data_IF_976047624865
#
_entry.id   IF_976047624865
#
_cell.length_a   1.000
_cell.length_b   1.000
_cell.length_c   1.000
_cell.angle_alpha   90.00
_cell.angle_beta   90.00
_cell.angle_gamma   90.00
#
_symmetry.space_group_name_H-M   'P 1'
#
loop_
_entity.id
_entity.type
_entity.pdbx_description
1 polymer ?
#
# COMPACT_ATOMS: atom_id res chain seq x y z
N UNK A 1 -47.26 3.10 11.66
CA UNK A 1 -45.82 4.17 11.10
C UNK A 1 -45.29 3.37 11.34
N UNK A 2 -44.10 2.87 10.02
CA UNK A 2 -42.63 2.80 10.02
C UNK A 2 -41.94 4.10 10.18
N UNK A 3 -40.86 4.61 10.94
CA UNK A 3 -40.22 5.37 10.72
C UNK A 3 -39.20 4.99 9.93
N UNK A 4 -39.32 5.01 8.69
CA UNK A 4 -37.81 4.58 7.65
C UNK A 4 -36.79 5.75 8.19
N UNK A 5 -35.83 5.15 8.74
CA UNK A 5 -34.46 5.76 8.91
C UNK A 5 -33.75 5.59 7.71
N UNK A 6 -34.05 7.34 7.11
CA UNK A 6 -32.88 7.82 5.73
C UNK A 6 -31.78 7.27 6.12
N UNK A 7 -31.35 6.68 5.69
CA UNK A 7 -29.90 6.29 5.53
C UNK A 7 -29.30 7.51 5.13
N UNK A 8 -27.98 8.36 6.02
CA UNK A 8 -27.15 9.59 5.22
C UNK A 8 -26.74 9.10 3.91
N UNK A 9 -26.55 10.19 2.81
CA UNK A 9 -25.65 10.14 1.99
C UNK A 9 -24.47 9.21 2.03
N UNK A 10 -23.47 9.61 3.36
CA UNK A 10 -22.64 9.65 3.53
C UNK A 10 -22.49 7.89 4.45
N UNK A 11 -22.99 7.58 4.67
CA UNK A 11 -23.36 5.90 4.68
C UNK A 11 -23.60 4.79 3.66
N UNK A 12 -24.33 5.76 2.86
CA UNK A 12 -24.51 4.97 1.48
C UNK A 12 -23.00 4.95 0.65
N UNK A 13 -22.00 5.98 0.81
CA UNK A 13 -20.89 6.71 0.09
C UNK A 13 -19.30 5.41 0.72
N UNK A 14 -20.14 4.92 2.12
CA UNK A 14 -19.05 4.41 2.58
C UNK A 14 -19.49 2.95 2.70
N UNK A 15 -20.18 2.81 2.36
CA UNK A 15 -21.16 0.84 2.09
C UNK A 15 -20.25 0.55 0.41
N UNK A 16 -20.71 1.34 -0.58
CA UNK A 16 -20.02 1.26 -1.94
C UNK A 16 -18.75 1.19 -1.81
N UNK A 17 -17.82 2.24 -1.38
CA UNK A 17 -16.64 2.12 -1.79
C UNK A 17 -15.93 0.86 -0.52
N UNK A 18 -16.42 0.50 0.51
CA UNK A 18 -15.79 -0.36 1.08
C UNK A 18 -16.80 -1.81 0.35
N UNK A 19 -17.42 -1.80 -0.17
CA UNK A 19 -17.90 -2.89 -0.95
C UNK A 19 -17.26 -3.28 -2.45
N UNK A 20 -16.70 -2.28 -3.19
CA UNK A 20 -16.15 -2.21 -4.35
C UNK A 20 -14.57 -2.76 -3.81
N UNK A 21 -13.80 -2.26 -2.73
CA UNK A 21 -12.64 -3.03 -2.48
C UNK A 21 -12.52 -4.15 -1.65
N UNK A 22 -13.78 -5.01 -0.84
CA UNK A 22 -13.64 -5.76 -0.38
C UNK A 22 -13.89 -7.09 -1.75
N UNK A 23 -14.43 -6.78 -2.71
CA UNK A 23 -15.29 -7.14 -3.90
C UNK A 23 -13.69 -7.39 -4.93
N UNK A 24 -12.34 -6.85 -4.68
CA UNK A 24 -11.11 -6.63 -4.93
C UNK A 24 -9.95 -7.33 -4.10
N UNK A 25 -10.35 -6.96 -3.17
CA UNK A 25 -9.69 -7.46 -1.84
C UNK A 25 -9.94 -9.15 -1.64
N UNK A 26 -11.07 -9.59 -1.99
CA UNK A 26 -11.72 -11.49 -2.00
C UNK A 26 -11.19 -11.94 -3.42
N UNK A 27 -10.25 -11.79 -4.15
CA UNK A 27 -9.68 -12.05 -5.08
C UNK A 27 -8.40 -12.38 -4.66
N UNK A 28 -8.23 -13.63 -4.76
CA UNK A 28 -7.76 -14.90 -4.14
C UNK A 28 -6.31 -14.53 -4.06
N UNK A 29 -5.03 -13.92 -2.74
CA UNK A 29 -3.91 -14.16 -2.85
C UNK A 29 -3.18 -15.26 -3.42
N UNK A 30 -2.97 -14.82 -4.88
CA UNK A 30 -1.94 -16.03 -5.20
C UNK A 30 -0.49 -15.80 -5.05
N UNK A 31 -0.42 -16.94 -3.98
CA UNK A 31 1.05 -17.48 -3.72
C UNK A 31 1.75 -17.11 -4.62
N UNK A 32 2.06 -16.31 -5.35
CA UNK A 32 3.12 -16.28 -5.83
C UNK A 32 4.89 -16.44 -5.64
N UNK A 33 4.82 -17.91 -5.30
CA UNK A 33 6.51 -18.45 -4.85
C UNK A 33 7.29 -17.34 -5.54
N UNK A 34 7.93 -16.46 -4.91
CA UNK A 34 9.07 -15.80 -5.37
C UNK A 34 10.38 -17.40 -5.01
N UNK A 35 10.71 -17.60 -6.05
CA UNK A 35 11.27 -18.35 -5.81
C UNK A 35 13.08 -17.59 -5.05
N UNK A 36 13.35 -18.53 -4.03
CA UNK A 36 14.55 -17.90 -3.01
C UNK A 36 15.41 -17.19 -3.38
N UNK A 37 15.29 -15.57 -3.58
CA UNK A 37 16.50 -15.28 -3.02
C UNK A 37 16.87 -15.72 -2.07
N UNK A 38 18.74 -16.40 -2.27
CA UNK A 38 19.29 -16.86 -1.33
C UNK A 38 19.61 -15.78 0.18
N UNK A 39 18.73 -15.50 0.69
CA UNK A 39 18.54 -14.66 1.64
C UNK A 39 18.83 -14.84 3.26
N UNK A 40 20.30 -14.28 3.97
CA UNK A 40 20.37 -15.04 5.17
C UNK A 40 19.17 -14.67 6.17
N UNK A 41 18.73 -16.41 7.22
CA UNK A 41 17.79 -15.47 7.82
C UNK A 41 17.84 -14.43 9.49
N UNK A 42 17.79 -13.03 8.96
CA UNK A 42 17.47 -12.08 10.34
C UNK A 42 16.92 -12.70 11.54
N UNK A 43 17.40 -12.14 12.40
CA UNK A 43 17.03 -12.45 13.57
C UNK A 43 16.06 -11.40 14.21
N UNK A 44 14.80 -12.42 14.60
CA UNK A 44 14.00 -11.33 15.19
C UNK A 44 13.66 -10.43 16.28
N UNK A 45 13.22 -8.89 16.27
CA UNK A 45 13.48 -8.05 17.61
C UNK A 45 12.19 -8.91 18.12
N UNK A 46 12.74 -8.64 19.72
CA UNK A 46 11.55 -8.63 20.52
C UNK A 46 10.88 -7.70 20.11
N UNK A 47 9.15 -7.46 20.71
CA UNK A 47 8.02 -6.43 20.49
C UNK A 47 8.45 -6.12 21.51
N UNK A 48 8.01 -4.85 22.06
CA UNK A 48 7.48 -4.26 23.32
C UNK A 48 5.64 -4.15 23.29
N UNK A 49 5.61 -3.59 24.43
CA UNK A 49 3.84 -4.17 24.95
C UNK A 49 3.06 -2.79 23.95
N UNK A 50 3.88 -1.84 23.94
CA UNK A 50 3.27 -0.73 22.93
C UNK A 50 2.82 -1.64 21.58
N UNK A 51 3.63 -1.82 20.84
CA UNK A 51 3.94 -2.49 19.37
C UNK A 51 3.06 -3.31 19.46
N UNK A 52 3.06 -4.52 20.62
CA UNK A 52 2.23 -5.67 20.52
C UNK A 52 0.47 -5.33 20.09
N UNK A 53 0.31 -4.49 21.17
CA UNK A 53 -1.34 -4.16 21.97
C UNK A 53 -1.76 -2.65 21.04
N UNK A 54 -0.73 -1.70 21.36
CA UNK A 54 -1.25 -0.25 21.53
C UNK A 54 -1.74 0.19 20.27
N UNK A 55 -0.60 0.09 19.00
CA UNK A 55 0.19 0.12 18.18
C UNK A 55 -0.91 0.04 17.22
N UNK A 56 -1.20 -1.32 17.34
CA UNK A 56 -2.50 -2.18 16.44
C UNK A 56 -3.99 -1.39 16.67
N UNK A 57 -4.42 -1.04 17.90
CA UNK A 57 -5.41 -0.55 17.76
C UNK A 57 -5.67 0.93 17.16
N UNK A 58 -4.19 1.55 17.83
CA UNK A 58 -4.10 3.14 17.15
C UNK A 58 -4.27 3.25 15.64
N UNK A 59 -3.32 1.56 14.76
CA UNK A 59 -3.26 1.59 13.71
C UNK A 59 -5.20 1.80 12.88
N UNK A 60 -5.82 0.79 13.11
CA UNK A 60 -7.27 0.40 12.89
C UNK A 60 -8.06 1.57 13.14
N UNK A 61 -7.70 2.36 14.11
CA UNK A 61 -9.05 3.62 14.19
C UNK A 61 -8.10 4.23 13.49
N UNK A 62 -7.42 4.75 12.92
CA UNK A 62 -6.65 5.36 12.38
C UNK A 62 -6.82 5.39 10.41
N UNK A 63 -6.88 3.60 10.16
CA UNK A 63 -7.38 3.92 8.97
C UNK A 63 -8.50 3.23 8.78
N UNK A 64 -9.58 3.68 10.21
CA UNK A 64 -10.90 3.07 9.95
C UNK A 64 -11.58 4.54 9.55
N UNK A 65 -10.92 5.61 10.29
CA UNK A 65 -11.55 7.05 10.17
C UNK A 65 -10.55 7.77 9.50
N UNK A 66 -9.86 6.89 8.58
CA UNK A 66 -9.43 7.82 7.05
C UNK A 66 -10.64 7.55 6.16
N UNK A 67 -10.44 6.01 5.99
CA UNK A 67 -12.06 5.14 4.94
C UNK A 67 -12.70 5.69 5.53
N UNK A 68 -13.47 6.64 6.33
CA UNK A 68 -15.11 7.20 6.40
C UNK A 68 -14.93 8.33 6.04
N UNK A 69 -13.64 9.10 6.60
CA UNK A 69 -13.73 10.80 6.24
C UNK A 69 -13.42 11.19 4.63
N UNK A 70 -12.32 9.94 4.12
CA UNK A 70 -11.84 10.50 2.87
C UNK A 70 -12.55 9.76 1.64
N UNK A 71 -13.65 8.78 2.01
CA UNK A 71 -14.77 8.41 1.24
C UNK A 71 -15.40 8.51 -0.39
N UNK A 72 -15.43 10.11 0.23
CA UNK A 72 -15.86 10.96 -1.05
C UNK A 72 -15.08 10.76 -1.82
N UNK A 73 -13.44 11.31 -1.60
CA UNK A 73 -12.32 11.24 -2.66
C UNK A 73 -12.02 9.93 -2.96
N UNK A 74 -12.06 8.78 -2.33
CA UNK A 74 -12.04 7.78 -2.72
C UNK A 74 -12.77 7.49 -3.96
N UNK A 75 -14.15 7.37 -4.17
CA UNK A 75 -14.92 7.60 -4.92
C UNK A 75 -14.33 8.46 -6.03
N UNK A 76 -14.23 9.64 -5.84
CA UNK A 76 -14.27 10.46 -7.09
C UNK A 76 -13.04 10.49 -7.52
N UNK A 77 -11.71 9.83 -7.06
CA UNK A 77 -11.07 9.56 -7.60
C UNK A 77 -10.68 8.17 -8.44
N UNK A 78 -11.53 7.10 -7.97
CA UNK A 78 -11.90 5.67 -8.36
C UNK A 78 -12.44 6.08 -9.85
N UNK A 79 -13.66 7.07 -9.59
CA UNK A 79 -13.99 7.67 -10.78
C UNK A 79 -13.56 8.37 -11.72
N UNK A 80 -12.33 8.80 -11.55
CA UNK A 80 -11.48 9.92 -12.51
C UNK A 80 -10.48 8.56 -13.30
N UNK A 81 -9.58 7.62 -12.22
CA UNK A 81 -9.20 6.52 -12.98
C UNK A 81 -9.57 6.05 -13.83
N UNK A 82 -10.88 5.99 -13.38
CA UNK A 82 -11.70 4.02 -14.38
C UNK A 82 -11.76 5.76 -15.96
N UNK A 83 -12.06 6.16 -15.95
CA UNK A 83 -12.74 7.71 -16.85
C UNK A 83 -11.29 8.02 -17.78
N UNK A 84 -10.09 8.17 -17.35
CA UNK A 84 -8.56 8.66 -17.35
C UNK A 84 -7.72 7.67 -17.92
N UNK A 85 -7.54 6.66 -17.17
CA UNK A 85 -6.68 5.48 -17.05
C UNK A 85 -7.68 3.74 -17.69
N UNK A 86 -8.67 3.69 -16.91
CA UNK A 86 -10.00 2.73 -17.84
C UNK A 86 -9.41 1.70 -16.33
N UNK A 87 -9.92 0.19 -16.78
CA UNK A 87 -9.74 -1.28 -15.98
C UNK A 87 -8.29 -1.31 -15.45
N UNK A 88 -8.00 -2.16 -14.52
CA UNK A 88 -7.88 -2.00 -13.34
C UNK A 88 -8.15 -0.46 -13.22
N UNK A 89 -9.08 -0.39 -11.97
CA UNK A 89 -8.82 1.36 -11.20
C UNK A 89 -7.85 1.10 -10.06
N UNK A 90 -7.34 -0.04 -9.21
CA UNK A 90 -6.46 -0.06 -8.59
C UNK A 90 -5.40 -1.18 -9.10
N UNK A 91 -4.51 -0.38 -8.64
CA UNK A 91 -2.45 -1.20 -9.23
C UNK A 91 -2.52 -2.09 -7.74
N UNK A 92 -1.77 -3.29 -7.95
CA UNK A 92 -1.15 -3.99 -6.57
C UNK A 92 0.69 -4.06 -7.20
N UNK A 93 1.15 -3.87 -5.98
CA UNK A 93 2.40 -4.33 -6.55
C UNK A 93 2.92 -5.09 -5.20
N UNK A 94 3.82 -5.93 -5.29
CA UNK A 94 4.59 -6.63 -4.47
C UNK A 94 5.87 -5.92 -3.26
N UNK A 95 5.35 -6.29 -2.06
CA UNK A 95 6.16 -5.54 -1.04
C UNK A 95 6.67 -6.55 -0.17
N UNK A 96 7.92 -6.30 0.14
CA UNK A 96 8.87 -7.01 1.60
C UNK A 96 7.69 -5.99 3.18
N UNK A 97 7.31 -7.36 3.59
CA UNK A 97 6.79 -6.85 4.95
C UNK A 97 7.37 -7.50 6.24
N UNK A 98 6.96 -7.73 7.19
CA UNK A 98 7.76 -8.30 8.61
C UNK A 98 8.04 -9.41 7.51
N UNK A 99 9.57 -9.83 8.77
CA UNK A 99 10.43 -10.60 8.59
C UNK A 99 8.90 -12.38 9.30
N UNK A 100 8.90 -13.75 9.15
CA UNK A 100 8.08 -14.68 9.41
C UNK A 100 8.87 -15.16 10.27
N UNK A 101 8.46 -16.45 10.88
CA UNK A 101 9.13 -17.51 11.64
C UNK A 101 10.17 -17.65 11.29
N UNK A 102 10.51 -18.15 10.12
CA UNK A 102 11.95 -18.76 9.52
C UNK A 102 13.03 -17.74 8.87
N UNK A 103 12.96 -16.40 9.81
CA UNK A 103 13.84 -14.95 9.70
C UNK A 103 13.79 -14.44 8.24
N UNK A 104 12.86 -15.12 7.36
CA UNK A 104 12.82 -14.32 5.84
C UNK A 104 11.56 -13.32 6.09
N UNK A 105 11.61 -12.44 4.81
CA UNK A 105 10.56 -11.38 4.84
C UNK A 105 9.43 -12.01 4.21
N UNK A 106 8.07 -11.70 4.97
CA UNK A 106 6.59 -12.10 4.19
C UNK A 106 6.59 -11.08 2.75
N UNK A 107 5.81 -11.65 1.97
CA UNK A 107 5.45 -10.46 0.81
C UNK A 107 3.70 -10.15 0.68
N UNK A 108 3.72 -8.84 0.47
CA UNK A 108 2.67 -8.57 0.56
C UNK A 108 1.76 -7.42 -0.57
N UNK A 109 0.72 -7.74 -1.00
CA UNK A 109 0.51 -6.75 -2.18
C UNK A 109 0.10 -5.09 -1.60
N UNK A 110 0.32 -4.80 -1.61
CA UNK A 110 -0.08 -3.41 -1.92
C UNK A 110 -0.73 -2.30 -2.48
N UNK A 111 -1.64 -2.12 -2.14
CA UNK A 111 -2.49 -1.47 -2.94
C UNK A 111 -2.51 0.37 -3.18
N UNK A 112 -2.75 0.62 -4.46
CA UNK A 112 -2.55 1.75 -4.72
C UNK A 112 -3.30 2.11 -5.88
N UNK A 113 -4.40 3.34 -5.87
CA UNK A 113 -4.94 3.62 -7.50
C UNK A 113 -3.84 3.98 -8.52
N UNK A 114 -4.17 3.51 -9.62
CA UNK A 114 -3.75 3.34 -11.03
C UNK A 114 -3.14 4.78 -11.67
N UNK A 115 -2.00 4.94 -11.79
CA UNK A 115 -1.22 6.30 -12.20
C UNK A 115 -0.93 6.24 -13.63
N UNK A 116 -0.72 4.81 -14.10
CA UNK A 116 -0.22 5.04 -15.51
C UNK A 116 -0.90 3.61 -16.52
N UNK A 117 -1.04 3.89 -17.53
CA UNK A 117 -1.34 3.53 -19.00
C UNK A 117 -0.25 1.99 -18.71
N UNK A 118 -1.66 0.92 -19.46
CA UNK A 118 -1.13 -0.42 -19.72
C UNK A 118 -0.57 -0.51 -21.13
N UNK A 119 -0.37 0.93 -21.87
CA UNK A 119 0.52 0.84 -23.40
C UNK A 119 1.37 0.15 -23.62
N UNK A 120 1.38 -0.27 -24.54
CA UNK A 120 2.22 -1.40 -25.01
C UNK A 120 3.11 -1.23 -26.16
N UNK A 121 4.40 -1.41 -26.37
CA UNK A 121 4.81 -1.67 -27.81
C UNK A 121 4.55 -2.55 -29.04
N UNK A 122 5.04 -3.02 -30.10
CA UNK A 122 4.35 -3.49 -31.21
C UNK A 122 4.98 -5.22 -30.95
N UNK A 123 5.78 -5.38 -29.82
CA UNK A 123 6.42 -6.75 -29.18
C UNK A 123 5.62 -7.01 -28.22
N UNK A 124 4.36 -5.95 -27.85
CA UNK A 124 3.63 -6.62 -26.07
C UNK A 124 4.20 -6.18 -25.01
N UNK A 125 5.49 -5.76 -24.75
CA UNK A 125 6.27 -5.21 -23.82
C UNK A 125 5.46 -4.19 -23.54
N UNK A 126 5.34 -3.81 -22.25
CA UNK A 126 5.08 -2.51 -21.17
C UNK A 126 6.00 -1.27 -22.03
N UNK A 127 5.39 0.02 -22.25
CA UNK A 127 6.54 1.10 -23.00
C UNK A 127 6.95 1.93 -21.58
N UNK A 128 8.07 2.35 -21.28
CA UNK A 128 8.57 3.01 -20.21
C UNK A 128 7.74 3.62 -19.42
N UNK A 129 7.86 2.96 -18.10
CA UNK A 129 7.34 4.51 -17.18
C UNK A 129 6.96 5.87 -17.52
N UNK A 130 8.04 6.71 -17.89
CA UNK A 130 7.78 7.94 -18.81
C UNK A 130 7.00 8.32 -19.36
N UNK A 131 6.75 7.26 -20.66
CA UNK A 131 5.61 7.38 -21.42
C UNK A 131 4.38 6.87 -20.99
N UNK A 132 4.11 6.26 -20.09
CA UNK A 132 3.24 5.94 -19.22
C UNK A 132 2.06 6.35 -18.56
N UNK A 133 3.14 7.09 -17.49
CA UNK A 133 2.89 8.02 -16.55
C UNK A 133 2.05 9.46 -16.77
N UNK A 134 0.45 9.49 -16.76
CA UNK A 134 0.03 10.40 -17.30
C UNK A 134 0.09 11.64 -16.71
N UNK A 135 -0.48 13.23 -16.82
CA UNK A 135 -0.35 14.11 -16.25
C UNK A 135 -1.28 13.69 -15.15
N UNK A 136 -2.52 13.43 -15.20
CA UNK A 136 -3.38 12.84 -14.46
C UNK A 136 -2.59 11.99 -13.28
N UNK A 137 -1.94 10.97 -13.63
CA UNK A 137 -1.47 9.91 -13.31
C UNK A 137 -0.72 10.82 -12.25
N UNK A 138 0.65 11.35 -12.77
CA UNK A 138 1.88 12.51 -12.13
C UNK A 138 0.93 13.12 -11.22
N UNK A 139 -0.09 14.23 -11.23
CA UNK A 139 -0.75 14.73 -10.20
C UNK A 139 -1.38 13.92 -8.94
N UNK A 140 -1.95 12.70 -9.31
CA UNK A 140 -2.24 12.00 -8.15
C UNK A 140 -0.92 11.61 -7.23
N UNK A 141 0.02 11.56 -8.07
CA UNK A 141 1.20 10.80 -6.93
C UNK A 141 1.84 12.33 -5.74
N UNK A 142 1.62 13.17 -6.97
CA UNK A 142 2.32 14.09 -6.24
C UNK A 142 1.14 14.80 -4.97
N UNK A 143 0.05 14.22 -5.07
CA UNK A 143 -0.66 14.78 -4.05
C UNK A 143 -1.19 13.40 -2.89
N UNK A 144 -0.43 12.27 -3.15
CA UNK A 144 -0.63 11.15 -2.67
C UNK A 144 -1.83 10.56 -2.45
N UNK A 145 -2.69 10.95 -3.65
CA UNK A 145 -3.86 9.97 -3.52
C UNK A 145 -4.15 9.07 -4.30
N UNK A 146 -3.19 8.40 -4.78
CA UNK A 146 -2.83 7.05 -5.12
C UNK A 146 -2.84 6.38 -3.90
N UNK A 147 -2.16 6.68 -2.89
CA UNK A 147 -1.69 6.05 -1.66
C UNK A 147 -3.18 5.98 -0.65
N UNK A 148 -3.96 6.51 -1.00
CA UNK A 148 -5.10 6.31 0.05
C UNK A 148 -5.59 4.36 0.12
N UNK A 149 -5.69 4.08 -0.99
CA UNK A 149 -5.91 2.04 -0.72
C UNK A 149 -4.95 1.74 0.01
N UNK A 150 -3.67 2.24 0.40
CA UNK A 150 -3.15 1.32 1.36
C UNK A 150 -3.76 1.93 3.11
N UNK A 151 -4.65 1.96 3.28
CA UNK A 151 -5.38 2.43 4.44
C UNK A 151 -6.26 0.78 4.56
N UNK A 152 -6.45 0.16 3.23
CA UNK A 152 -6.80 -1.27 3.47
C UNK A 152 -5.72 -2.42 4.38
N UNK A 153 -4.66 -2.01 3.53
CA UNK A 153 -3.47 -2.61 4.16
C UNK A 153 -3.21 -2.58 5.50
N UNK A 154 -3.50 -1.34 5.79
CA UNK A 154 -3.21 -1.25 7.43
C UNK A 154 -4.12 -2.24 8.26
N UNK A 155 -5.43 -1.55 7.59
CA UNK A 155 -6.78 -2.78 8.31
C UNK A 155 -6.68 -3.87 8.32
N UNK A 156 -5.75 -4.68 7.10
CA UNK A 156 -5.87 -5.81 7.12
C UNK A 156 -4.70 -6.38 7.98
N UNK A 157 -3.92 -5.56 8.12
CA UNK A 157 -2.26 -5.88 9.33
C UNK A 157 -1.28 -5.88 8.43
N UNK A 158 -1.21 -6.08 7.26
CA UNK A 158 0.21 -6.23 6.36
C UNK A 158 0.79 -4.38 6.40
N UNK A 159 0.25 -3.46 7.12
CA UNK A 159 0.78 -2.18 7.26
C UNK A 159 0.97 -1.67 8.00
N UNK A 160 1.65 -0.81 8.78
CA UNK A 160 1.07 0.41 9.83
C UNK A 160 0.64 1.95 9.26
N UNK A 161 0.61 2.66 10.00
CA UNK A 161 0.56 4.28 10.01
C UNK A 161 1.56 4.84 9.59
N UNK A 162 2.27 4.31 10.74
CA UNK A 162 4.19 4.80 11.11
C UNK A 162 4.60 3.51 11.11
N UNK A 163 6.00 3.46 9.87
CA UNK A 163 6.51 2.35 10.22
C UNK A 163 7.61 2.70 8.70
N UNK A 164 8.95 1.69 8.65
CA UNK A 164 9.87 1.82 7.30
C UNK A 164 8.99 1.79 6.09
N UNK A 165 9.14 2.86 5.54
CA UNK A 165 8.38 3.09 4.05
C UNK A 165 9.28 1.19 2.87
N UNK A 166 8.03 0.27 2.37
CA UNK A 166 8.34 -0.53 1.79
C UNK A 166 9.27 -0.51 0.98
N UNK A 167 10.10 -0.98 0.37
CA UNK A 167 10.95 -1.11 -0.63
C UNK A 167 10.35 -1.94 -2.11
N UNK A 168 10.98 -2.40 -2.89
CA UNK A 168 10.78 -3.07 -4.14
C UNK A 168 11.16 -4.53 -3.72
N UNK A 169 10.17 -5.42 -3.93
CA UNK A 169 10.71 -6.89 -3.70
C UNK A 169 12.41 -7.31 -4.06
N UNK A 170 12.39 -6.64 -5.40
CA UNK A 170 14.13 -7.17 -5.97
C UNK A 170 14.76 -6.13 -5.33
N UNK A 171 14.31 -5.11 -5.13
CA UNK A 171 15.78 -4.19 -4.33
C UNK A 171 16.31 -4.84 -2.81
N UNK A 172 15.69 -6.09 -2.49
CA UNK A 172 15.95 -6.42 -1.36
C UNK A 172 17.17 -7.49 -1.25
N UNK A 173 18.05 -7.63 -2.35
CA UNK A 173 19.21 -8.42 -2.84
C UNK A 173 20.22 -7.31 -2.65
N UNK A 174 19.99 -5.77 -2.44
CA UNK A 174 21.08 -4.81 -2.43
C UNK A 174 20.87 -4.31 -0.93
N UNK A 175 20.40 -4.77 0.27
CA UNK A 175 20.20 -4.33 1.47
C UNK A 175 21.19 -5.41 2.15
N UNK A 176 22.01 -5.02 3.10
CA UNK A 176 22.95 -5.84 3.63
C UNK A 176 21.79 -6.22 4.93
N UNK A 177 22.25 -6.92 5.83
CA UNK A 177 21.34 -7.39 7.48
C UNK A 177 21.00 -6.54 8.07
N UNK A 178 21.51 -5.11 8.19
CA UNK A 178 21.65 -4.44 8.77
C UNK A 178 20.28 -3.44 8.56
N UNK A 179 20.35 -3.05 7.44
CA UNK A 179 19.15 -2.49 6.53
C UNK A 179 17.97 -3.39 6.30
N UNK A 180 18.29 -4.75 6.11
CA UNK A 180 17.36 -5.62 6.40
C UNK A 180 16.34 -5.47 7.86
N UNK A 181 17.38 -5.25 8.86
CA UNK A 181 16.53 -5.20 10.39
C UNK A 181 15.22 -4.00 10.18
N UNK A 182 14.72 -3.49 8.97
CA UNK A 182 13.64 -2.81 9.07
C UNK A 182 12.55 -3.46 8.92
N UNK A 183 12.93 -4.66 8.26
CA UNK A 183 11.70 -5.80 8.14
C UNK A 183 11.15 -6.35 9.70
N UNK A 184 11.64 -5.85 10.40
CA UNK A 184 11.38 -6.37 11.85
C UNK A 184 10.16 -5.61 12.31
N UNK A 185 10.09 -4.24 12.32
CA UNK A 185 8.57 -3.66 12.04
C UNK A 185 8.05 -3.69 10.96
N UNK A 186 6.62 -3.56 11.12
CA UNK A 186 6.07 -3.45 9.60
C UNK A 186 6.01 -1.73 9.24
N UNK A 187 5.77 -2.31 8.00
CA UNK A 187 6.34 -1.28 6.62
C UNK A 187 5.07 0.17 7.21
N UNK A 188 5.54 1.03 6.55
CA UNK A 188 3.76 2.16 7.16
C UNK A 188 3.93 2.74 5.87
N UNK A 189 2.78 3.60 5.85
CA UNK A 189 2.16 5.07 5.34
C UNK A 189 3.23 5.93 5.36
N UNK A 190 3.25 6.64 6.29
CA UNK A 190 4.28 7.18 6.54
C UNK A 190 5.58 6.85 7.64
N UNK A 191 6.94 7.44 7.83
CA UNK A 191 7.77 6.93 7.99
C UNK A 191 9.24 8.02 7.68
N UNK A 192 9.99 7.81 8.78
CA UNK A 192 11.86 8.82 8.50
C UNK A 192 11.75 9.39 7.20
N UNK A 193 11.80 8.53 6.21
CA UNK A 193 12.32 8.73 4.94
C UNK A 193 10.97 9.54 4.20
N UNK A 194 10.06 9.78 4.32
CA UNK A 194 8.57 10.03 3.99
C UNK A 194 8.52 11.70 4.38
N UNK A 195 9.13 12.24 5.69
CA UNK A 195 8.98 13.03 6.02
C UNK A 195 10.31 13.86 5.97
N UNK A 196 11.86 13.03 5.36
CA UNK A 196 12.72 13.82 5.28
C UNK A 196 12.98 13.65 3.93
N UNK A 197 11.89 14.08 2.96
CA UNK A 197 12.06 14.30 1.33
C UNK A 197 11.92 13.44 0.59
N UNK A 198 11.35 11.95 0.98
CA UNK A 198 10.63 10.90 0.19
C UNK A 198 11.96 10.60 -1.30
N UNK A 199 11.39 11.19 -2.09
CA UNK A 199 12.55 10.28 -3.12
C UNK A 199 13.37 11.88 -3.58
N UNK A 200 13.56 12.52 -2.68
CA UNK A 200 14.92 13.74 -3.01
C UNK A 200 15.85 13.35 -2.01
N UNK A 201 16.07 12.09 -1.14
CA UNK A 201 17.03 11.36 -0.64
C UNK A 201 17.69 10.32 -0.91
N UNK A 202 18.85 10.06 -0.58
CA UNK A 202 19.91 9.03 -1.86
C UNK A 202 18.94 7.90 -1.13
N UNK A 203 19.86 6.78 -1.51
CA UNK A 203 19.08 5.64 -1.67
C UNK A 203 19.87 4.64 -0.32
N UNK A 204 20.99 5.59 0.38
CA UNK A 204 21.84 5.26 1.20
C UNK A 204 20.79 6.07 2.60
N UNK A 205 20.44 7.12 2.21
CA UNK A 205 20.01 7.70 3.47
C UNK A 205 18.19 7.49 3.83
N UNK A 206 17.48 6.41 2.72
CA UNK A 206 16.43 5.66 2.93
C UNK A 206 16.74 4.21 3.49
N UNK A 207 17.47 3.74 3.71
CA UNK A 207 18.03 2.66 4.16
C UNK A 207 18.44 3.00 5.52
N UNK A 208 19.37 3.73 5.98
CA UNK A 208 19.39 4.35 6.59
C UNK A 208 18.57 4.64 7.92
#
# INVERSE_FOLDING_TARGET
MAKRKKLSVWSGIAIVSTAIVTNIVKKKSDKTTYKSVNINPIKKRKKGIYERYIKRVLDVICAVGAIIVFSPVYLGVAILVKFKLGSPILFTQDRPGLIGADGKETVFKMYKFRTMTDEKDENGNLLPDEVRLTKFGKWLRNTSLDELPEAFNILNGTMSVIGPRPQLVRDMVFMNEEQRMRHTAKPGLSGLAQVNGRNAISWEEKLN
#
